data_IF_109191008636
#
_entry.id   IF_109191008636
#
_cell.length_a   1.000
_cell.length_b   1.000
_cell.length_c   1.000
_cell.angle_alpha   90.00
_cell.angle_beta   90.00
_cell.angle_gamma   90.00
#
_symmetry.space_group_name_H-M   'P 1'
#
loop_
_entity.id
_entity.type
_entity.pdbx_description
1 polymer ?
2 polymer ?
3 polymer ?
4 non-polymer ?
5 water ?
#
# COMPACT_ATOMS: atom_id res chain seq x y z
N UNK A 1 -8.60 17.20 8.73
CA UNK A 1 -7.26 17.67 8.24
C UNK A 1 -7.10 17.48 6.74
N UNK A 2 -5.85 17.41 6.28
CA UNK A 2 -5.57 17.22 4.86
C UNK A 2 -6.13 15.87 4.42
N UNK A 3 -6.47 15.79 3.14
CA UNK A 3 -7.01 14.57 2.55
C UNK A 3 -6.47 14.43 1.15
N UNK A 4 -6.49 13.22 0.62
CA UNK A 4 -6.03 13.03 -0.74
C UNK A 4 -6.81 11.92 -1.43
N UNK A 5 -6.78 11.96 -2.76
CA UNK A 5 -7.41 10.94 -3.58
C UNK A 5 -6.30 10.47 -4.49
N UNK A 6 -6.07 9.16 -4.53
CA UNK A 6 -5.01 8.61 -5.36
C UNK A 6 -5.38 7.33 -6.10
N UNK A 7 -4.93 7.24 -7.36
CA UNK A 7 -5.15 6.08 -8.20
C UNK A 7 -3.82 5.39 -8.45
N UNK A 8 -3.83 4.06 -8.45
CA UNK A 8 -2.62 3.28 -8.68
C UNK A 8 -2.86 2.32 -9.82
N UNK A 9 -1.95 2.32 -10.79
CA UNK A 9 -2.08 1.46 -11.96
C UNK A 9 -0.85 0.58 -12.17
N UNK A 10 -1.09 -0.70 -12.44
CA UNK A 10 -0.01 -1.67 -12.66
C UNK A 10 -0.29 -2.57 -13.86
N UNK A 11 0.62 -2.55 -14.83
CA UNK A 11 0.52 -3.40 -16.01
C UNK A 11 1.74 -4.31 -16.06
N UNK A 12 1.50 -5.59 -16.27
CA UNK A 12 2.59 -6.56 -16.35
C UNK A 12 2.39 -7.41 -17.59
N UNK A 13 3.36 -7.37 -18.50
CA UNK A 13 3.22 -8.12 -19.73
C UNK A 13 3.41 -9.63 -19.56
N UNK A 14 2.73 -10.39 -20.40
CA UNK A 14 2.79 -11.85 -20.40
C UNK A 14 2.90 -12.29 -21.85
N UNK A 15 3.93 -11.82 -22.55
CA UNK A 15 4.15 -12.15 -23.96
C UNK A 15 3.94 -13.63 -24.28
N UNK A 16 2.95 -13.92 -25.11
CA UNK A 16 2.69 -15.31 -25.46
C UNK A 16 1.73 -16.06 -24.55
N UNK A 17 1.56 -15.61 -23.32
CA UNK A 17 0.65 -16.27 -22.37
C UNK A 17 -0.73 -15.62 -22.29
N UNK A 18 -0.79 -14.31 -22.45
CA UNK A 18 -2.07 -13.62 -22.40
C UNK A 18 -1.96 -12.10 -22.42
N UNK A 19 -3.07 -11.42 -22.17
CA UNK A 19 -3.07 -9.96 -22.16
C UNK A 19 -2.27 -9.52 -20.95
N UNK A 20 -1.60 -8.37 -21.04
CA UNK A 20 -0.87 -7.98 -19.84
C UNK A 20 -1.85 -7.86 -18.69
N UNK A 21 -1.46 -8.34 -17.51
CA UNK A 21 -2.31 -8.26 -16.34
C UNK A 21 -2.37 -6.80 -15.94
N UNK A 22 -3.58 -6.22 -15.92
CA UNK A 22 -3.77 -4.82 -15.57
C UNK A 22 -4.54 -4.71 -14.26
N UNK A 23 -4.00 -3.98 -13.29
CA UNK A 23 -4.68 -3.81 -12.02
C UNK A 23 -4.63 -2.35 -11.57
N UNK A 24 -5.80 -1.75 -11.43
CA UNK A 24 -5.90 -0.37 -10.99
C UNK A 24 -6.63 -0.31 -9.66
N UNK A 25 -6.24 0.61 -8.79
CA UNK A 25 -6.91 0.77 -7.50
C UNK A 25 -7.04 2.23 -7.13
N UNK A 26 -8.13 2.57 -6.46
CA UNK A 26 -8.36 3.94 -6.07
C UNK A 26 -8.45 4.10 -4.56
N UNK A 27 -7.88 5.19 -4.05
CA UNK A 27 -7.87 5.48 -2.62
C UNK A 27 -8.29 6.89 -2.27
N UNK A 28 -8.84 7.03 -1.08
CA UNK A 28 -9.21 8.33 -0.51
C UNK A 28 -8.47 8.18 0.82
N UNK A 29 -7.35 8.87 0.94
CA UNK A 29 -6.51 8.73 2.13
C UNK A 29 -6.09 7.25 2.18
N UNK A 30 -6.38 6.57 3.29
CA UNK A 30 -6.00 5.17 3.39
C UNK A 30 -7.12 4.18 3.11
N UNK A 31 -8.25 4.69 2.62
CA UNK A 31 -9.37 3.82 2.31
C UNK A 31 -9.49 3.57 0.82
N UNK A 32 -9.39 2.31 0.42
CA UNK A 32 -9.51 1.93 -0.98
C UNK A 32 -11.02 1.90 -1.26
N UNK A 33 -11.45 2.54 -2.34
CA UNK A 33 -12.86 2.58 -2.68
C UNK A 33 -13.23 1.92 -4.00
N UNK A 34 -12.30 1.86 -4.95
CA UNK A 34 -12.57 1.16 -6.22
C UNK A 34 -11.41 0.30 -6.69
N UNK A 35 -11.70 -0.67 -7.54
CA UNK A 35 -10.68 -1.53 -8.11
C UNK A 35 -11.11 -2.15 -9.43
N UNK A 36 -10.14 -2.50 -10.25
CA UNK A 36 -10.38 -3.14 -11.54
C UNK A 36 -9.33 -4.25 -11.69
N UNK A 37 -9.71 -5.35 -12.32
CA UNK A 37 -8.79 -6.45 -12.50
C UNK A 37 -9.13 -7.13 -13.81
N UNK A 38 -8.22 -7.03 -14.78
CA UNK A 38 -8.44 -7.62 -16.10
C UNK A 38 -8.61 -9.13 -16.03
N UNK A 39 -8.36 -9.72 -14.87
CA UNK A 39 -8.49 -11.15 -14.70
C UNK A 39 -9.82 -11.50 -14.04
N UNK A 40 -10.56 -10.47 -13.60
CA UNK A 40 -11.82 -10.72 -12.94
C UNK A 40 -12.95 -10.97 -13.94
N UNK A 41 -14.12 -11.37 -13.43
CA UNK A 41 -15.24 -11.67 -14.29
C UNK A 41 -16.11 -10.51 -14.73
N UNK A 42 -16.18 -9.45 -13.94
CA UNK A 42 -17.04 -8.32 -14.30
C UNK A 42 -16.52 -7.46 -15.43
N UNK A 43 -15.21 -7.29 -15.50
CA UNK A 43 -14.59 -6.42 -16.50
C UNK A 43 -15.21 -5.03 -16.37
N UNK A 44 -15.44 -4.62 -15.12
CA UNK A 44 -16.02 -3.31 -14.83
C UNK A 44 -15.26 -2.73 -13.65
N UNK A 45 -15.33 -1.42 -13.46
CA UNK A 45 -14.68 -0.84 -12.30
C UNK A 45 -15.56 -1.30 -11.15
N UNK A 46 -14.98 -1.92 -10.14
CA UNK A 46 -15.75 -2.41 -9.00
C UNK A 46 -15.62 -1.56 -7.73
N UNK A 47 -16.58 -1.69 -6.81
CA UNK A 47 -16.60 -0.95 -5.54
C UNK A 47 -15.80 -1.66 -4.45
N UNK A 48 -15.15 -0.88 -3.59
CA UNK A 48 -14.41 -1.49 -2.49
C UNK A 48 -14.64 -0.75 -1.17
N UNK A 49 -15.58 0.19 -1.16
CA UNK A 49 -15.93 0.94 0.04
C UNK A 49 -17.45 1.11 0.03
N UNK A 50 -18.13 0.83 1.15
CA UNK A 50 -19.59 0.97 1.20
C UNK A 50 -20.17 2.25 0.57
N UNK A 51 -19.65 3.40 0.99
CA UNK A 51 -20.13 4.69 0.50
C UNK A 51 -20.02 4.95 -1.00
N UNK A 52 -19.19 4.19 -1.71
CA UNK A 52 -19.07 4.43 -3.13
C UNK A 52 -20.39 4.03 -3.82
N UNK A 53 -21.12 3.10 -3.21
CA UNK A 53 -22.39 2.65 -3.76
C UNK A 53 -23.42 3.77 -3.87
N UNK A 54 -23.12 4.90 -3.23
CA UNK A 54 -24.02 6.05 -3.27
C UNK A 54 -23.99 6.60 -4.68
N UNK A 55 -23.02 6.15 -5.47
CA UNK A 55 -22.92 6.62 -6.84
C UNK A 55 -23.99 5.97 -7.70
N UNK A 56 -24.31 6.62 -8.82
CA UNK A 56 -25.32 6.08 -9.72
C UNK A 56 -24.80 5.13 -10.79
N UNK A 57 -25.69 4.59 -11.61
CA UNK A 57 -25.31 3.66 -12.68
C UNK A 57 -24.33 4.28 -13.69
N UNK A 58 -24.51 5.55 -14.01
CA UNK A 58 -23.64 6.19 -14.99
C UNK A 58 -22.23 6.35 -14.46
N UNK A 59 -22.06 6.21 -13.14
CA UNK A 59 -20.76 6.34 -12.55
C UNK A 59 -19.97 5.10 -12.93
N UNK A 60 -20.58 3.94 -12.74
CA UNK A 60 -19.93 2.69 -13.08
C UNK A 60 -19.70 2.54 -14.59
N UNK A 61 -20.62 3.00 -15.41
CA UNK A 61 -20.40 2.91 -16.86
C UNK A 61 -19.18 3.76 -17.18
N UNK A 62 -19.16 4.97 -16.65
CA UNK A 62 -18.06 5.88 -16.91
C UNK A 62 -16.69 5.44 -16.43
N UNK A 63 -16.61 5.03 -15.18
CA UNK A 63 -15.34 4.60 -14.63
C UNK A 63 -14.83 3.33 -15.29
N UNK A 64 -15.74 2.46 -15.72
CA UNK A 64 -15.33 1.24 -16.40
C UNK A 64 -14.70 1.59 -17.74
N UNK A 65 -15.37 2.46 -18.48
CA UNK A 65 -14.89 2.91 -19.76
C UNK A 65 -13.53 3.62 -19.64
N UNK A 66 -13.40 4.51 -18.67
CA UNK A 66 -12.15 5.22 -18.47
C UNK A 66 -11.00 4.29 -18.06
N UNK A 67 -11.31 3.37 -17.16
CA UNK A 67 -10.30 2.43 -16.68
C UNK A 67 -9.81 1.49 -17.78
N UNK A 68 -10.70 1.14 -18.71
CA UNK A 68 -10.33 0.25 -19.80
C UNK A 68 -9.45 1.03 -20.76
N UNK A 69 -9.74 2.32 -20.87
CA UNK A 69 -8.96 3.20 -21.73
C UNK A 69 -7.53 3.27 -21.17
N UNK A 70 -7.41 3.25 -19.84
CA UNK A 70 -6.10 3.27 -19.17
C UNK A 70 -5.34 2.00 -19.51
N UNK A 71 -6.03 0.87 -19.41
CA UNK A 71 -5.44 -0.42 -19.71
C UNK A 71 -4.93 -0.38 -21.16
N UNK A 72 -5.75 0.12 -22.07
CA UNK A 72 -5.36 0.21 -23.47
C UNK A 72 -4.11 1.05 -23.71
N UNK A 73 -3.93 2.11 -22.92
CA UNK A 73 -2.75 2.94 -23.08
C UNK A 73 -1.53 2.21 -22.53
N UNK A 74 -1.66 1.64 -21.34
CA UNK A 74 -0.59 0.89 -20.70
C UNK A 74 -0.14 -0.26 -21.59
N UNK A 75 -1.08 -0.85 -22.31
CA UNK A 75 -0.77 -1.97 -23.18
C UNK A 75 0.13 -1.53 -24.31
N UNK A 76 -0.11 -0.33 -24.82
CA UNK A 76 0.69 0.20 -25.92
C UNK A 76 2.05 0.64 -25.40
N UNK A 77 2.08 1.25 -24.21
CA UNK A 77 3.33 1.70 -23.61
C UNK A 77 4.28 0.54 -23.32
N UNK A 78 3.75 -0.62 -22.94
CA UNK A 78 4.57 -1.77 -22.67
C UNK A 78 5.38 -2.05 -23.93
N UNK A 79 4.68 -2.06 -25.06
CA UNK A 79 5.34 -2.27 -26.33
C UNK A 79 6.32 -1.15 -26.61
N UNK A 80 5.82 0.07 -26.61
CA UNK A 80 6.62 1.26 -26.85
C UNK A 80 7.90 1.30 -26.01
N UNK A 81 7.80 1.07 -24.72
CA UNK A 81 9.00 1.09 -23.89
C UNK A 81 9.93 -0.07 -24.21
N UNK A 82 9.37 -1.19 -24.64
CA UNK A 82 10.19 -2.34 -24.97
C UNK A 82 11.13 -1.91 -26.07
N UNK A 83 10.56 -1.33 -27.13
CA UNK A 83 11.37 -0.85 -28.25
C UNK A 83 12.41 0.14 -27.78
N UNK A 84 11.98 1.17 -27.03
CA UNK A 84 12.88 2.19 -26.52
C UNK A 84 14.12 1.63 -25.87
N UNK A 85 13.94 0.65 -24.99
CA UNK A 85 15.06 0.05 -24.30
C UNK A 85 15.64 -1.13 -25.05
N UNK A 86 15.21 -1.28 -26.31
CA UNK A 86 15.66 -2.36 -27.18
C UNK A 86 15.74 -3.70 -26.44
N UNK A 87 14.59 -4.20 -25.97
CA UNK A 87 14.54 -5.47 -25.25
C UNK A 87 13.78 -6.55 -26.01
N UNK A 88 13.99 -7.81 -25.65
CA UNK A 88 13.32 -8.92 -26.33
C UNK A 88 11.83 -8.95 -26.02
N UNK A 89 11.04 -9.38 -26.99
CA UNK A 89 9.59 -9.45 -26.84
C UNK A 89 9.18 -10.68 -26.04
N UNK A 90 10.15 -11.36 -25.46
CA UNK A 90 9.86 -12.56 -24.70
C UNK A 90 9.63 -12.33 -23.21
N UNK A 91 10.46 -11.50 -22.61
CA UNK A 91 10.35 -11.25 -21.19
C UNK A 91 9.20 -10.39 -20.70
N UNK A 92 8.90 -10.54 -19.41
CA UNK A 92 7.83 -9.79 -18.76
C UNK A 92 8.33 -8.45 -18.23
N UNK A 93 7.66 -7.37 -18.60
CA UNK A 93 8.05 -6.06 -18.12
C UNK A 93 6.89 -5.36 -17.44
N UNK A 94 7.21 -4.55 -16.43
CA UNK A 94 6.19 -3.83 -15.68
C UNK A 94 6.11 -2.33 -15.89
N UNK A 95 4.90 -1.81 -15.86
CA UNK A 95 4.65 -0.38 -16.00
C UNK A 95 3.73 0.00 -14.84
N UNK A 96 4.13 1.00 -14.07
CA UNK A 96 3.36 1.46 -12.93
C UNK A 96 3.03 2.93 -13.08
N UNK A 97 1.83 3.33 -12.66
CA UNK A 97 1.41 4.72 -12.75
C UNK A 97 0.61 5.10 -11.53
N UNK A 98 0.84 6.32 -11.06
CA UNK A 98 0.12 6.82 -9.91
C UNK A 98 -0.14 8.31 -10.15
N UNK A 99 -1.26 8.78 -9.63
CA UNK A 99 -1.61 10.19 -9.73
C UNK A 99 -2.75 10.51 -8.79
N UNK A 100 -2.88 11.78 -8.44
CA UNK A 100 -3.93 12.16 -7.50
C UNK A 100 -3.76 13.59 -7.05
N UNK A 101 -4.52 13.98 -6.03
CA UNK A 101 -4.44 15.35 -5.54
C UNK A 101 -4.63 15.42 -4.03
N UNK A 102 -4.06 16.45 -3.42
CA UNK A 102 -4.20 16.66 -1.98
C UNK A 102 -5.02 17.93 -1.71
N UNK A 103 -5.80 17.93 -0.62
CA UNK A 103 -6.57 19.12 -0.22
C UNK A 103 -6.41 19.41 1.28
N UNK A 104 -6.45 20.69 1.64
CA UNK A 104 -6.30 21.10 3.03
C UNK A 104 -7.51 20.74 3.88
N UNK A 105 -7.63 21.36 5.05
CA UNK A 105 -8.77 21.08 5.93
C UNK A 105 -10.01 21.75 5.39
N UNK A 106 -9.81 22.72 4.50
CA UNK A 106 -10.93 23.42 3.89
C UNK A 106 -11.32 22.71 2.60
N UNK A 107 -10.64 21.61 2.32
CA UNK A 107 -10.89 20.81 1.13
C UNK A 107 -10.61 21.57 -0.16
N UNK A 108 -9.53 22.34 -0.17
CA UNK A 108 -9.15 23.09 -1.36
C UNK A 108 -7.78 22.57 -1.81
N UNK A 109 -7.55 22.62 -3.11
CA UNK A 109 -6.30 22.13 -3.69
C UNK A 109 -4.99 22.55 -3.05
N UNK A 110 -4.16 21.56 -2.73
CA UNK A 110 -2.83 21.78 -2.14
C UNK A 110 -1.79 21.41 -3.18
N UNK A 111 -1.88 20.18 -3.67
CA UNK A 111 -0.94 19.69 -4.67
C UNK A 111 -1.54 18.56 -5.53
N UNK A 112 -0.93 18.38 -6.70
CA UNK A 112 -1.35 17.33 -7.60
C UNK A 112 -0.10 16.59 -8.02
N UNK A 113 -0.23 15.37 -8.49
CA UNK A 113 0.94 14.61 -8.90
C UNK A 113 0.58 13.48 -9.85
N UNK A 114 1.50 13.20 -10.77
CA UNK A 114 1.33 12.14 -11.76
C UNK A 114 2.70 11.51 -12.04
N UNK A 115 2.89 10.28 -11.58
CA UNK A 115 4.16 9.60 -11.79
C UNK A 115 4.09 8.30 -12.59
N UNK A 116 5.11 8.09 -13.42
CA UNK A 116 5.20 6.92 -14.28
C UNK A 116 6.51 6.16 -14.06
N UNK A 117 6.41 4.83 -14.00
CA UNK A 117 7.58 3.99 -13.79
C UNK A 117 7.65 2.83 -14.77
N UNK A 118 8.86 2.34 -15.00
CA UNK A 118 9.08 1.22 -15.90
C UNK A 118 10.04 0.24 -15.21
N UNK A 119 9.50 -0.87 -14.75
CA UNK A 119 10.28 -1.89 -14.05
C UNK A 119 10.74 -1.48 -12.65
N UNK A 120 9.96 -0.66 -11.96
CA UNK A 120 10.32 -0.27 -10.62
C UNK A 120 11.31 0.89 -10.50
N UNK A 121 11.43 1.71 -11.54
CA UNK A 121 12.33 2.84 -11.49
C UNK A 121 11.67 4.07 -12.12
N UNK A 122 11.91 5.25 -11.55
CA UNK A 122 11.31 6.45 -12.10
C UNK A 122 11.56 6.44 -13.60
N UNK A 123 10.57 6.91 -14.36
CA UNK A 123 10.68 6.98 -15.82
C UNK A 123 10.39 8.41 -16.24
N UNK A 124 9.32 8.97 -15.69
CA UNK A 124 8.92 10.34 -16.00
C UNK A 124 7.87 10.75 -14.98
N UNK A 125 7.88 12.02 -14.61
CA UNK A 125 6.91 12.50 -13.65
C UNK A 125 6.64 13.97 -13.85
N UNK A 126 5.44 14.39 -13.46
CA UNK A 126 5.05 15.77 -13.58
C UNK A 126 5.59 16.45 -12.34
N UNK A 127 6.37 17.51 -12.52
CA UNK A 127 6.92 18.21 -11.36
C UNK A 127 5.83 18.98 -10.61
N UNK A 128 6.21 19.52 -9.46
CA UNK A 128 5.33 20.27 -8.58
C UNK A 128 4.42 21.31 -9.26
N UNK A 129 5.01 22.20 -10.04
CA UNK A 129 4.26 23.27 -10.69
C UNK A 129 3.18 22.74 -11.65
N UNK A 130 3.23 21.45 -11.92
CA UNK A 130 2.28 20.79 -12.81
C UNK A 130 2.38 21.37 -14.22
N UNK A 131 3.58 21.79 -14.63
CA UNK A 131 3.77 22.36 -15.95
C UNK A 131 5.03 21.83 -16.64
N UNK A 132 5.85 21.10 -15.90
CA UNK A 132 7.09 20.57 -16.45
C UNK A 132 7.32 19.09 -16.12
N UNK A 133 8.20 18.46 -16.87
CA UNK A 133 8.49 17.03 -16.71
C UNK A 133 9.91 16.62 -16.34
N UNK A 134 10.01 15.61 -15.49
CA UNK A 134 11.30 15.05 -15.06
C UNK A 134 11.47 13.71 -15.80
N UNK A 135 12.44 13.64 -16.71
CA UNK A 135 12.69 12.42 -17.46
C UNK A 135 13.86 11.67 -16.82
N UNK A 136 13.71 10.37 -16.61
CA UNK A 136 14.75 9.56 -15.99
C UNK A 136 16.01 9.45 -16.86
N UNK A 137 15.86 9.01 -18.09
CA UNK A 137 17.00 8.87 -18.97
C UNK A 137 16.70 9.31 -20.39
N UNK A 138 17.50 8.82 -21.33
CA UNK A 138 17.34 9.15 -22.73
C UNK A 138 15.95 8.79 -23.22
N UNK A 139 15.50 7.59 -22.86
CA UNK A 139 14.20 7.09 -23.26
C UNK A 139 13.10 8.04 -22.83
N UNK A 140 13.05 8.31 -21.52
CA UNK A 140 12.03 9.20 -20.97
C UNK A 140 11.96 10.50 -21.78
N UNK A 141 13.14 11.08 -22.05
CA UNK A 141 13.22 12.32 -22.83
C UNK A 141 12.34 12.30 -24.08
N UNK A 142 12.43 11.22 -24.85
CA UNK A 142 11.63 11.12 -26.06
C UNK A 142 10.13 11.19 -25.73
N UNK A 143 9.72 10.60 -24.61
CA UNK A 143 8.31 10.63 -24.22
C UNK A 143 7.97 12.07 -23.83
N UNK A 144 8.86 12.68 -23.05
CA UNK A 144 8.70 14.06 -22.60
C UNK A 144 8.47 14.99 -23.79
N UNK A 145 9.34 14.91 -24.79
CA UNK A 145 9.18 15.76 -25.96
C UNK A 145 7.82 15.52 -26.58
N UNK A 146 7.41 14.25 -26.57
CA UNK A 146 6.11 13.87 -27.13
C UNK A 146 4.99 14.41 -26.26
N UNK A 147 5.18 14.40 -24.94
CA UNK A 147 4.13 14.91 -24.07
C UNK A 147 4.03 16.43 -24.01
N UNK A 148 5.07 17.12 -24.47
CA UNK A 148 5.08 18.58 -24.48
C UNK A 148 4.33 19.01 -25.74
N UNK A 149 4.71 18.42 -26.87
CA UNK A 149 4.05 18.74 -28.13
C UNK A 149 2.55 18.44 -28.01
N UNK A 150 2.20 17.50 -27.15
CA UNK A 150 0.81 17.09 -26.96
C UNK A 150 0.08 17.80 -25.82
N UNK A 151 0.80 18.61 -25.04
CA UNK A 151 0.20 19.35 -23.94
C UNK A 151 -0.44 18.46 -22.88
N UNK A 152 0.17 17.30 -22.63
CA UNK A 152 -0.38 16.39 -21.65
C UNK A 152 -0.38 17.08 -20.29
N UNK A 153 0.62 17.92 -20.05
CA UNK A 153 0.76 18.65 -18.80
C UNK A 153 -0.47 19.49 -18.54
N UNK A 154 -0.92 20.23 -19.55
CA UNK A 154 -2.09 21.08 -19.44
C UNK A 154 -3.31 20.25 -19.07
N UNK A 155 -3.47 19.11 -19.73
CA UNK A 155 -4.60 18.23 -19.45
C UNK A 155 -4.52 17.75 -18.01
N UNK A 156 -3.37 17.23 -17.63
CA UNK A 156 -3.19 16.71 -16.28
C UNK A 156 -3.44 17.77 -15.21
N UNK A 157 -3.03 19.00 -15.51
CA UNK A 157 -3.22 20.13 -14.60
C UNK A 157 -4.70 20.44 -14.41
N UNK A 158 -5.44 20.50 -15.50
CA UNK A 158 -6.87 20.79 -15.44
C UNK A 158 -7.56 19.75 -14.58
N UNK A 159 -7.20 18.48 -14.80
CA UNK A 159 -7.79 17.39 -14.03
C UNK A 159 -7.40 17.45 -12.56
N UNK A 160 -6.10 17.59 -12.29
CA UNK A 160 -5.58 17.64 -10.94
C UNK A 160 -6.06 18.84 -10.11
N UNK A 161 -6.21 20.01 -10.73
CA UNK A 161 -6.68 21.19 -10.01
C UNK A 161 -8.21 21.28 -9.93
N UNK A 162 -8.90 20.67 -10.89
CA UNK A 162 -10.35 20.72 -10.89
C UNK A 162 -11.02 19.40 -10.53
N UNK A 163 -11.32 18.62 -11.56
CA UNK A 163 -11.98 17.33 -11.44
C UNK A 163 -11.56 16.49 -10.23
N UNK A 164 -10.24 16.28 -10.09
CA UNK A 164 -9.72 15.48 -9.00
C UNK A 164 -10.26 15.97 -7.67
N UNK A 165 -10.07 17.25 -7.40
CA UNK A 165 -10.52 17.86 -6.16
C UNK A 165 -12.03 17.78 -6.01
N UNK A 166 -12.74 18.21 -7.05
CA UNK A 166 -14.19 18.18 -7.05
C UNK A 166 -14.69 16.83 -6.57
N UNK A 167 -14.18 15.77 -7.17
CA UNK A 167 -14.60 14.43 -6.80
C UNK A 167 -14.16 14.05 -5.41
N UNK A 168 -12.95 14.44 -5.04
CA UNK A 168 -12.47 14.13 -3.71
C UNK A 168 -13.43 14.72 -2.68
N UNK A 169 -13.84 15.96 -2.88
CA UNK A 169 -14.78 16.60 -1.96
C UNK A 169 -16.03 15.75 -1.88
N UNK A 170 -16.52 15.38 -3.05
CA UNK A 170 -17.72 14.59 -3.17
C UNK A 170 -17.65 13.28 -2.40
N UNK A 171 -16.59 12.50 -2.60
CA UNK A 171 -16.46 11.23 -1.88
C UNK A 171 -16.35 11.51 -0.40
N UNK A 172 -15.59 12.57 -0.07
CA UNK A 172 -15.41 12.95 1.33
C UNK A 172 -16.76 13.21 1.96
N UNK A 173 -17.63 13.92 1.25
CA UNK A 173 -18.97 14.18 1.78
C UNK A 173 -19.74 12.87 1.98
N UNK A 174 -19.82 12.05 0.94
CA UNK A 174 -20.55 10.80 1.05
C UNK A 174 -19.93 9.81 2.04
N UNK A 175 -18.61 9.89 2.23
CA UNK A 175 -17.94 8.98 3.15
C UNK A 175 -17.67 9.52 4.54
N UNK A 176 -18.12 10.75 4.78
CA UNK A 176 -17.98 11.43 6.06
C UNK A 176 -18.16 10.46 7.24
N UNK A 177 -19.25 9.70 7.21
CA UNK A 177 -19.55 8.72 8.26
C UNK A 177 -18.32 7.88 8.62
N UNK A 178 -17.34 7.81 7.72
CA UNK A 178 -16.13 7.03 7.99
C UNK A 178 -14.82 7.71 7.57
N UNK A 179 -14.71 8.08 6.30
CA UNK A 179 -13.50 8.73 5.81
C UNK A 179 -12.94 9.84 6.71
N UNK A 180 -13.83 10.67 7.23
CA UNK A 180 -13.42 11.79 8.10
C UNK A 180 -13.26 11.42 9.57
N UNK A 181 -13.37 10.14 9.90
CA UNK A 181 -13.22 9.68 11.28
C UNK A 181 -11.74 9.46 11.53
N UNK A 182 -11.37 9.30 12.79
CA UNK A 182 -9.99 9.03 13.13
C UNK A 182 -10.00 8.08 14.30
N UNK A 183 -9.50 6.86 14.08
CA UNK A 183 -9.45 5.89 15.15
C UNK A 183 -8.10 5.92 15.85
N UNK A 184 -8.09 6.45 17.06
CA UNK A 184 -6.88 6.54 17.85
C UNK A 184 -6.41 5.13 18.18
N UNK A 185 -5.10 4.94 18.28
CA UNK A 185 -4.57 3.60 18.59
C UNK A 185 -4.83 3.10 20.00
N UNK A 186 -5.10 1.81 20.11
CA UNK A 186 -5.31 1.17 21.40
C UNK A 186 -3.88 0.70 21.64
N UNK A 187 -3.22 1.26 22.64
CA UNK A 187 -1.84 0.87 22.88
C UNK A 187 -1.63 0.03 24.13
N UNK A 188 -0.46 -0.58 24.22
CA UNK A 188 -0.09 -1.40 25.35
C UNK A 188 1.37 -1.79 25.18
N UNK A 189 1.99 -2.26 26.26
CA UNK A 189 3.39 -2.64 26.21
C UNK A 189 3.64 -4.05 26.73
N UNK A 190 4.66 -4.71 26.17
CA UNK A 190 5.00 -6.05 26.60
C UNK A 190 6.44 -6.11 27.11
N UNK A 191 6.61 -6.72 28.28
CA UNK A 191 7.92 -6.87 28.88
C UNK A 191 8.24 -8.36 28.95
N UNK A 192 9.20 -8.80 28.14
CA UNK A 192 9.59 -10.21 28.13
C UNK A 192 11.10 -10.36 28.28
N UNK A 193 11.51 -11.12 29.29
CA UNK A 193 12.92 -11.35 29.56
C UNK A 193 13.58 -11.93 28.32
N UNK A 194 14.74 -11.37 27.95
CA UNK A 194 15.45 -11.85 26.77
C UNK A 194 16.71 -12.58 27.15
N UNK A 195 17.59 -11.88 27.87
CA UNK A 195 18.84 -12.46 28.30
C UNK A 195 18.73 -12.73 29.79
N UNK A 196 19.88 -12.85 30.45
CA UNK A 196 19.92 -13.13 31.88
C UNK A 196 19.97 -11.78 32.62
N UNK A 197 20.33 -10.74 31.87
CA UNK A 197 20.45 -9.38 32.39
C UNK A 197 19.73 -8.34 31.53
N UNK A 198 19.24 -8.77 30.37
CA UNK A 198 18.54 -7.86 29.47
C UNK A 198 17.06 -8.19 29.36
N UNK A 199 16.27 -7.19 28.95
CA UNK A 199 14.83 -7.35 28.79
C UNK A 199 14.36 -6.65 27.53
N UNK A 200 13.34 -7.20 26.88
CA UNK A 200 12.81 -6.58 25.67
C UNK A 200 11.46 -5.95 25.96
N UNK A 201 11.33 -4.70 25.55
CA UNK A 201 10.10 -3.96 25.73
C UNK A 201 9.58 -3.65 24.33
N UNK A 202 8.34 -4.06 24.06
CA UNK A 202 7.74 -3.81 22.75
C UNK A 202 6.52 -2.93 22.91
N UNK A 203 6.52 -1.82 22.18
CA UNK A 203 5.43 -0.85 22.22
C UNK A 203 4.42 -1.19 21.15
N UNK A 204 3.16 -1.33 21.54
CA UNK A 204 2.11 -1.68 20.59
C UNK A 204 1.06 -0.63 20.32
N UNK A 205 0.83 -0.38 19.04
CA UNK A 205 -0.20 0.56 18.59
C UNK A 205 -1.11 -0.28 17.67
N UNK A 206 -2.37 -0.44 18.05
CA UNK A 206 -3.31 -1.23 17.26
C UNK A 206 -4.62 -0.50 16.97
N UNK A 207 -5.37 -1.05 16.01
CA UNK A 207 -6.69 -0.53 15.62
C UNK A 207 -6.72 0.95 15.27
N UNK A 208 -5.78 1.46 14.50
CA UNK A 208 -5.82 2.89 14.20
C UNK A 208 -5.99 3.29 12.74
N UNK A 209 -6.53 4.49 12.56
CA UNK A 209 -6.78 5.07 11.23
C UNK A 209 -6.76 6.60 11.30
N UNK A 210 -6.08 7.24 10.33
CA UNK A 210 -5.35 6.65 9.21
C UNK A 210 -4.12 5.85 9.65
N UNK A 211 -3.36 5.35 8.68
CA UNK A 211 -2.19 4.54 8.96
C UNK A 211 -0.99 5.32 9.49
N UNK A 212 -0.96 6.62 9.19
CA UNK A 212 0.11 7.52 9.62
C UNK A 212 0.29 7.48 11.14
N UNK A 213 1.54 7.31 11.59
CA UNK A 213 1.78 7.24 13.03
C UNK A 213 3.27 7.19 13.30
N UNK A 214 3.68 7.63 14.48
CA UNK A 214 5.10 7.58 14.83
C UNK A 214 5.29 6.98 16.20
N UNK A 215 6.23 6.04 16.29
CA UNK A 215 6.52 5.37 17.55
C UNK A 215 8.01 5.53 17.83
N UNK A 216 8.36 6.38 18.80
CA UNK A 216 9.76 6.59 19.13
C UNK A 216 10.04 6.27 20.58
N UNK A 217 11.15 5.57 20.82
CA UNK A 217 11.57 5.21 22.18
C UNK A 217 12.51 6.26 22.76
N UNK A 218 12.38 6.52 24.05
CA UNK A 218 13.27 7.48 24.68
C UNK A 218 13.81 6.90 25.97
N UNK A 219 15.00 7.34 26.35
CA UNK A 219 15.60 6.90 27.61
C UNK A 219 15.83 8.23 28.34
N UNK A 220 15.35 8.34 29.57
CA UNK A 220 15.47 9.58 30.35
C UNK A 220 14.98 10.78 29.54
N UNK A 221 14.12 10.54 28.55
CA UNK A 221 13.61 11.64 27.77
C UNK A 221 14.39 11.92 26.49
N UNK A 222 15.43 11.15 26.24
CA UNK A 222 16.24 11.32 25.05
C UNK A 222 15.85 10.23 24.06
N UNK A 223 15.65 10.61 22.79
CA UNK A 223 15.29 9.66 21.76
C UNK A 223 16.38 8.59 21.63
N UNK A 224 15.96 7.34 21.61
CA UNK A 224 16.86 6.20 21.47
C UNK A 224 16.56 5.57 20.11
N UNK A 225 17.26 6.03 19.08
CA UNK A 225 17.01 5.51 17.74
C UNK A 225 18.20 4.78 17.14
N UNK A 226 18.77 3.86 17.92
CA UNK A 226 19.92 3.09 17.45
C UNK A 226 20.20 1.84 18.29
N UNK A 227 19.11 1.25 18.81
CA UNK A 227 19.18 0.03 19.60
C UNK A 227 17.78 -0.59 19.57
N UNK A 228 16.97 -0.14 18.61
CA UNK A 228 15.59 -0.58 18.51
C UNK A 228 15.22 -1.35 17.25
N UNK A 229 14.03 -1.93 17.27
CA UNK A 229 13.51 -2.70 16.14
C UNK A 229 12.13 -2.11 15.81
N UNK A 230 11.98 -1.61 14.59
CA UNK A 230 10.71 -1.03 14.18
C UNK A 230 10.12 -1.79 12.99
N UNK A 231 8.85 -2.17 13.09
CA UNK A 231 8.17 -2.88 12.01
C UNK A 231 7.42 -1.91 11.11
N UNK A 232 7.34 -2.26 9.84
CA UNK A 232 6.63 -1.44 8.87
C UNK A 232 5.15 -1.43 9.25
N UNK A 233 4.51 -0.28 9.19
CA UNK A 233 3.09 -0.21 9.52
C UNK A 233 2.37 -1.23 8.65
N UNK A 234 1.47 -1.99 9.26
CA UNK A 234 0.78 -3.03 8.51
C UNK A 234 -0.73 -2.99 8.63
N UNK A 235 -1.44 -3.42 7.56
CA UNK A 235 -2.90 -3.48 7.45
C UNK A 235 -3.51 -4.61 8.26
N UNK A 236 -4.50 -4.29 9.08
CA UNK A 236 -5.17 -5.30 9.89
C UNK A 236 -6.20 -6.06 9.06
N UNK A 237 -6.62 -5.48 7.94
CA UNK A 237 -7.59 -6.14 7.08
C UNK A 237 -9.03 -5.77 7.36
N UNK A 238 -9.25 -5.00 8.42
CA UNK A 238 -10.60 -4.59 8.80
C UNK A 238 -10.73 -3.08 8.69
N UNK A 239 -9.77 -2.46 7.99
CA UNK A 239 -9.77 -1.03 7.80
C UNK A 239 -8.73 -0.31 8.64
N UNK A 240 -8.39 -0.89 9.80
CA UNK A 240 -7.40 -0.26 10.68
C UNK A 240 -6.01 -0.78 10.43
N UNK A 241 -5.04 -0.19 11.12
CA UNK A 241 -3.66 -0.58 10.97
C UNK A 241 -2.99 -0.96 12.29
N UNK A 242 -1.78 -1.50 12.19
CA UNK A 242 -1.04 -1.94 13.36
C UNK A 242 0.43 -1.61 13.22
N UNK A 243 1.11 -1.47 14.35
CA UNK A 243 2.54 -1.19 14.34
C UNK A 243 3.11 -1.35 15.72
N UNK A 244 4.36 -1.74 15.80
CA UNK A 244 5.00 -1.85 17.09
C UNK A 244 6.47 -1.53 17.00
N UNK A 245 7.00 -1.02 18.10
CA UNK A 245 8.40 -0.66 18.18
C UNK A 245 8.90 -1.25 19.49
N UNK A 246 10.09 -1.84 19.44
CA UNK A 246 10.68 -2.46 20.61
C UNK A 246 12.13 -2.06 20.80
N UNK A 247 12.59 -2.11 22.04
CA UNK A 247 13.96 -1.76 22.40
C UNK A 247 14.51 -2.82 23.36
N UNK A 248 15.84 -2.97 23.40
CA UNK A 248 16.46 -3.92 24.31
C UNK A 248 17.12 -3.12 25.41
N UNK A 249 16.56 -3.19 26.60
CA UNK A 249 17.07 -2.44 27.73
C UNK A 249 17.63 -3.31 28.86
N UNK A 250 18.64 -2.81 29.57
CA UNK A 250 19.23 -3.56 30.69
C UNK A 250 18.14 -3.79 31.72
N UNK A 251 17.93 -5.05 32.13
CA UNK A 251 16.90 -5.34 33.11
C UNK A 251 17.16 -4.59 34.40
N UNK A 252 16.18 -3.80 34.81
CA UNK A 252 16.32 -3.01 36.02
C UNK A 252 16.31 -1.54 35.62
N UNK A 253 16.58 -1.28 34.35
CA UNK A 253 16.60 0.07 33.84
C UNK A 253 15.37 0.43 33.02
N UNK A 254 14.37 -0.46 33.05
CA UNK A 254 13.15 -0.23 32.28
C UNK A 254 12.48 1.10 32.57
N UNK A 255 12.34 1.45 33.84
CA UNK A 255 11.70 2.69 34.23
C UNK A 255 12.26 3.91 33.51
N UNK A 256 13.46 3.78 32.95
CA UNK A 256 14.09 4.90 32.23
C UNK A 256 13.56 5.08 30.81
N UNK A 257 12.92 4.06 30.28
CA UNK A 257 12.41 4.10 28.92
C UNK A 257 10.93 4.38 28.81
N UNK A 258 10.59 5.16 27.79
CA UNK A 258 9.21 5.51 27.50
C UNK A 258 8.98 5.44 26.01
N UNK A 259 7.78 5.04 25.63
CA UNK A 259 7.39 4.94 24.24
C UNK A 259 6.42 6.08 23.98
N UNK A 260 6.68 6.86 22.92
CA UNK A 260 5.84 7.98 22.56
C UNK A 260 5.05 7.64 21.33
N UNK A 261 3.74 7.89 21.39
CA UNK A 261 2.84 7.58 20.31
C UNK A 261 2.17 8.80 19.70
N UNK A 262 2.50 9.10 18.46
CA UNK A 262 1.92 10.23 17.74
C UNK A 262 0.90 9.73 16.72
N UNK A 263 -0.32 10.23 16.79
CA UNK A 263 -1.39 9.86 15.88
C UNK A 263 -2.45 10.95 15.93
N UNK A 264 -2.83 11.47 14.77
CA UNK A 264 -3.81 12.55 14.74
C UNK A 264 -5.11 12.23 15.47
N UNK A 265 -5.34 10.96 15.75
CA UNK A 265 -6.55 10.58 16.46
C UNK A 265 -6.39 10.87 17.94
N UNK A 266 -5.19 11.31 18.32
CA UNK A 266 -4.87 11.62 19.71
C UNK A 266 -4.73 13.11 19.98
N UNK A 267 -5.49 13.63 20.97
CA UNK A 267 -5.49 15.04 21.38
C UNK A 267 -4.05 15.50 21.53
N UNK A 268 -3.28 14.71 22.29
CA UNK A 268 -1.88 14.97 22.52
C UNK A 268 -1.22 13.60 22.53
N UNK A 269 0.07 13.51 22.18
CA UNK A 269 0.76 12.22 22.15
C UNK A 269 0.65 11.40 23.45
N UNK A 270 1.03 10.14 23.39
CA UNK A 270 1.00 9.27 24.58
C UNK A 270 2.41 8.91 25.02
N UNK A 271 2.58 8.77 26.32
CA UNK A 271 3.86 8.38 26.90
C UNK A 271 3.59 7.08 27.66
N UNK A 272 4.41 6.07 27.42
CA UNK A 272 4.21 4.80 28.11
C UNK A 272 5.49 4.33 28.81
N UNK A 273 5.35 3.90 30.06
CA UNK A 273 6.49 3.37 30.81
C UNK A 273 6.06 1.98 31.27
N UNK A 274 6.97 1.02 31.18
CA UNK A 274 6.69 -0.35 31.59
C UNK A 274 6.04 -0.38 32.97
N UNK B 1 17.16 -3.99 -14.83
CA UNK B 1 16.04 -4.81 -14.29
C UNK B 1 16.30 -5.14 -12.82
N UNK B 2 16.04 -4.17 -11.94
CA UNK B 2 16.27 -4.35 -10.50
C UNK B 2 15.23 -5.27 -9.86
N UNK B 3 15.61 -5.88 -8.74
CA UNK B 3 14.72 -6.78 -8.03
C UNK B 3 14.78 -6.50 -6.52
N UNK B 4 13.65 -6.65 -5.85
CA UNK B 4 13.58 -6.42 -4.42
C UNK B 4 12.94 -7.60 -3.69
N UNK B 5 13.62 -8.11 -2.69
CA UNK B 5 13.12 -9.23 -1.92
C UNK B 5 12.00 -8.79 -0.99
N UNK B 6 10.92 -9.60 -0.91
CA UNK B 6 9.76 -9.31 -0.08
C UNK B 6 9.99 -9.33 1.43
N UNK B 7 9.32 -8.43 2.13
CA UNK B 7 9.40 -8.38 3.59
C UNK B 7 8.20 -9.20 4.00
N UNK B 8 8.32 -9.93 5.10
CA UNK B 8 7.23 -10.78 5.55
C UNK B 8 6.79 -10.44 6.96
N UNK B 9 5.50 -10.59 7.21
CA UNK B 9 4.95 -10.35 8.52
C UNK B 9 3.71 -11.21 8.64
N UNK B 10 3.69 -12.10 9.64
CA UNK B 10 2.57 -12.99 9.88
C UNK B 10 2.00 -12.55 11.20
N UNK B 11 0.80 -11.97 11.17
CA UNK B 11 0.16 -11.49 12.37
C UNK B 11 -1.33 -11.79 12.30
N UNK B 12 -2.05 -11.39 13.34
CA UNK B 12 -3.50 -11.58 13.40
C UNK B 12 -4.21 -10.22 13.33
N UNK B 13 -5.51 -10.23 13.03
CA UNK B 13 -6.28 -8.99 12.93
C UNK B 13 -6.58 -8.44 14.32
N UNK B 14 -6.96 -9.33 15.23
CA UNK B 14 -7.27 -8.94 16.60
C UNK B 14 -6.31 -9.69 17.51
N UNK B 15 -6.23 -9.28 18.79
CA UNK B 15 -5.34 -9.94 19.74
C UNK B 15 -5.74 -11.42 19.97
N UNK B 16 -4.82 -12.33 19.66
CA UNK B 16 -5.02 -13.77 19.79
C UNK B 16 -5.66 -14.26 21.08
N UNK B 17 -6.63 -15.16 20.93
CA UNK B 17 -7.35 -15.75 22.06
C UNK B 17 -7.91 -17.11 21.63
N UNK B 18 -7.24 -18.18 22.04
CA UNK B 18 -7.64 -19.55 21.70
C UNK B 18 -9.13 -19.83 21.80
N UNK B 19 -9.67 -20.46 20.77
CA UNK B 19 -11.07 -20.81 20.76
C UNK B 19 -11.98 -19.79 20.12
N UNK B 20 -11.48 -18.58 19.91
CA UNK B 20 -12.27 -17.53 19.30
C UNK B 20 -11.81 -17.15 17.90
N UNK B 21 -12.77 -17.11 16.98
CA UNK B 21 -12.52 -16.78 15.59
C UNK B 21 -11.71 -15.49 15.46
N UNK B 22 -10.83 -15.48 14.46
CA UNK B 22 -9.97 -14.33 14.21
C UNK B 22 -9.47 -14.48 12.77
N UNK B 23 -8.60 -13.56 12.33
CA UNK B 23 -8.06 -13.65 10.97
C UNK B 23 -6.54 -13.72 10.98
N UNK B 24 -6.00 -14.59 10.14
CA UNK B 24 -4.55 -14.75 10.01
C UNK B 24 -4.09 -13.96 8.80
N UNK B 25 -3.18 -13.03 9.02
CA UNK B 25 -2.67 -12.21 7.92
C UNK B 25 -1.22 -12.51 7.59
N UNK B 26 -0.87 -12.27 6.34
CA UNK B 26 0.49 -12.42 5.91
C UNK B 26 0.67 -11.23 4.99
N UNK B 27 1.32 -10.19 5.51
CA UNK B 27 1.55 -8.97 4.75
C UNK B 27 2.94 -9.03 4.15
N UNK B 28 3.01 -9.03 2.82
CA UNK B 28 4.31 -9.06 2.15
C UNK B 28 4.49 -7.72 1.44
N UNK B 29 5.69 -7.16 1.50
CA UNK B 29 5.93 -5.85 0.89
C UNK B 29 7.35 -5.60 0.40
N UNK B 30 7.53 -4.49 -0.30
CA UNK B 30 8.82 -4.10 -0.81
C UNK B 30 9.39 -4.94 -1.93
N UNK B 31 8.62 -5.89 -2.45
CA UNK B 31 9.12 -6.74 -3.52
C UNK B 31 8.88 -6.20 -4.92
N UNK B 32 9.60 -6.77 -5.88
CA UNK B 32 9.48 -6.39 -7.27
C UNK B 32 10.33 -7.40 -8.02
N UNK B 33 9.81 -8.00 -9.11
CA UNK B 33 8.49 -7.80 -9.72
C UNK B 33 7.31 -8.24 -8.88
N UNK B 34 6.10 -7.98 -9.36
CA UNK B 34 4.87 -8.31 -8.64
C UNK B 34 4.59 -9.80 -8.55
N UNK B 35 5.14 -10.56 -9.49
CA UNK B 35 4.96 -12.01 -9.52
C UNK B 35 5.44 -12.61 -8.19
N UNK B 36 4.51 -13.14 -7.40
CA UNK B 36 4.87 -13.70 -6.11
C UNK B 36 3.86 -14.75 -5.64
N UNK B 37 4.35 -15.80 -4.98
CA UNK B 37 3.48 -16.86 -4.46
C UNK B 37 3.46 -16.77 -2.94
N UNK B 38 2.27 -16.71 -2.36
CA UNK B 38 2.13 -16.65 -0.91
C UNK B 38 1.11 -17.67 -0.43
N UNK B 39 1.47 -18.42 0.59
CA UNK B 39 0.58 -19.43 1.16
C UNK B 39 0.51 -19.33 2.67
N UNK B 40 -0.65 -19.67 3.22
CA UNK B 40 -0.85 -19.68 4.66
C UNK B 40 -0.92 -21.15 5.04
N UNK B 41 -0.06 -21.55 5.96
CA UNK B 41 0.00 -22.94 6.40
C UNK B 41 -0.54 -23.13 7.81
N UNK B 42 -1.30 -24.20 7.97
CA UNK B 42 -1.86 -24.57 9.27
C UNK B 42 -1.27 -25.93 9.54
N UNK B 43 -0.27 -25.98 10.42
CA UNK B 43 0.39 -27.22 10.76
C UNK B 43 1.11 -27.78 9.54
N UNK B 44 1.81 -26.91 8.80
CA UNK B 44 2.58 -27.31 7.64
C UNK B 44 1.86 -27.45 6.32
N UNK B 45 0.55 -27.64 6.37
CA UNK B 45 -0.24 -27.81 5.15
C UNK B 45 -0.96 -26.52 4.79
N UNK B 46 -0.94 -26.18 3.50
CA UNK B 46 -1.57 -24.96 3.01
C UNK B 46 -3.08 -24.90 3.20
N UNK B 47 -3.61 -23.69 3.20
CA UNK B 47 -5.05 -23.44 3.35
C UNK B 47 -5.49 -22.90 2.00
N UNK B 48 -6.70 -23.24 1.57
CA UNK B 48 -7.18 -22.77 0.26
C UNK B 48 -8.23 -21.69 0.40
N UNK B 49 -8.75 -21.53 1.61
CA UNK B 49 -9.77 -20.51 1.88
C UNK B 49 -9.07 -19.15 2.05
N UNK B 50 -7.99 -18.95 1.29
CA UNK B 50 -7.18 -17.73 1.39
C UNK B 50 -7.38 -16.69 0.30
N UNK B 51 -7.60 -15.45 0.73
CA UNK B 51 -7.80 -14.34 -0.18
C UNK B 51 -6.68 -13.32 0.00
N UNK B 52 -6.59 -12.41 -0.94
CA UNK B 52 -5.61 -11.34 -0.86
C UNK B 52 -6.20 -10.07 -1.43
N UNK B 53 -5.67 -8.95 -0.98
CA UNK B 53 -6.11 -7.63 -1.42
C UNK B 53 -5.64 -7.37 -2.84
N UNK B 54 -6.11 -6.27 -3.42
CA UNK B 54 -5.72 -5.89 -4.77
C UNK B 54 -4.30 -5.34 -4.76
N UNK B 55 -3.51 -5.75 -5.74
CA UNK B 55 -2.12 -5.32 -5.87
C UNK B 55 -1.95 -3.80 -5.92
N UNK B 56 -1.17 -3.28 -4.98
CA UNK B 56 -0.87 -1.85 -4.91
C UNK B 56 0.62 -1.70 -4.61
N UNK B 57 1.11 -0.46 -4.52
CA UNK B 57 2.52 -0.24 -4.27
C UNK B 57 2.88 1.05 -3.51
N UNK B 58 4.09 1.06 -2.93
CA UNK B 58 4.63 2.18 -2.17
C UNK B 58 5.27 3.25 -3.07
N UNK B 59 5.71 4.35 -2.46
CA UNK B 59 6.31 5.44 -3.21
C UNK B 59 7.52 5.03 -4.04
N UNK B 60 8.18 3.96 -3.64
CA UNK B 60 9.36 3.49 -4.36
C UNK B 60 9.04 2.47 -5.43
N UNK B 61 7.75 2.32 -5.73
CA UNK B 61 7.29 1.37 -6.75
C UNK B 61 7.34 -0.09 -6.30
N UNK B 62 7.64 -0.32 -5.04
CA UNK B 62 7.70 -1.70 -4.53
C UNK B 62 6.26 -2.07 -4.27
N UNK B 63 5.91 -3.33 -4.50
CA UNK B 63 4.55 -3.82 -4.31
C UNK B 63 4.28 -4.38 -2.92
N UNK B 64 2.99 -4.52 -2.60
CA UNK B 64 2.58 -5.09 -1.32
C UNK B 64 1.18 -5.71 -1.42
N UNK B 65 1.02 -6.88 -0.84
CA UNK B 65 -0.24 -7.59 -0.85
C UNK B 65 -0.55 -8.08 0.56
N UNK B 66 -1.83 -8.22 0.86
CA UNK B 66 -2.23 -8.74 2.17
C UNK B 66 -3.02 -10.02 1.95
N UNK B 67 -2.44 -11.15 2.36
CA UNK B 67 -3.12 -12.44 2.24
C UNK B 67 -3.74 -12.71 3.61
N UNK B 68 -5.00 -13.15 3.63
CA UNK B 68 -5.67 -13.41 4.89
C UNK B 68 -6.67 -14.56 4.82
N UNK B 69 -7.12 -15.00 5.99
CA UNK B 69 -8.09 -16.09 6.05
C UNK B 69 -8.56 -16.28 7.49
N UNK B 70 -9.86 -16.35 7.67
CA UNK B 70 -10.43 -16.52 9.00
C UNK B 70 -9.89 -17.79 9.63
N UNK B 71 -9.88 -17.85 10.97
CA UNK B 71 -9.36 -19.02 11.67
C UNK B 71 -9.55 -18.89 13.19
N UNK B 72 -9.34 -19.98 13.92
CA UNK B 72 -9.47 -19.96 15.38
C UNK B 72 -8.20 -20.47 16.06
N UNK B 73 -7.45 -19.59 16.72
CA UNK B 73 -6.23 -20.00 17.39
C UNK B 73 -6.45 -21.00 18.53
N UNK B 74 -5.56 -21.98 18.62
CA UNK B 74 -5.61 -23.03 19.65
C UNK B 74 -4.20 -23.17 20.21
N UNK B 75 -3.97 -24.20 21.02
CA UNK B 75 -2.65 -24.40 21.61
C UNK B 75 -1.78 -25.38 20.84
N UNK B 76 -2.40 -26.28 20.10
CA UNK B 76 -1.67 -27.28 19.33
C UNK B 76 -1.52 -26.94 17.85
N UNK B 77 -2.22 -25.92 17.39
CA UNK B 77 -2.17 -25.54 15.99
C UNK B 77 -1.12 -24.46 15.69
N UNK B 78 -0.17 -24.78 14.81
CA UNK B 78 0.89 -23.86 14.41
C UNK B 78 0.68 -23.35 12.99
N UNK B 79 0.89 -22.05 12.80
CA UNK B 79 0.73 -21.47 11.46
C UNK B 79 1.98 -20.74 11.01
N UNK B 80 1.98 -20.32 9.74
CA UNK B 80 3.11 -19.61 9.17
C UNK B 80 2.71 -19.05 7.82
N UNK B 81 3.69 -18.50 7.10
CA UNK B 81 3.42 -17.99 5.77
C UNK B 81 4.52 -18.48 4.85
N UNK B 82 4.12 -19.17 3.81
CA UNK B 82 5.09 -19.68 2.85
C UNK B 82 5.11 -18.65 1.73
N UNK B 83 6.26 -18.05 1.49
CA UNK B 83 6.40 -17.05 0.44
C UNK B 83 7.51 -17.40 -0.53
N UNK B 84 7.19 -17.31 -1.82
CA UNK B 84 8.17 -17.61 -2.85
C UNK B 84 8.27 -16.41 -3.77
N UNK B 85 9.46 -16.15 -4.29
CA UNK B 85 9.66 -15.01 -5.17
C UNK B 85 10.96 -15.14 -5.95
N UNK B 86 10.95 -14.61 -7.17
CA UNK B 86 12.12 -14.67 -8.04
C UNK B 86 13.41 -14.34 -7.32
N UNK B 87 13.36 -13.46 -6.32
CA UNK B 87 14.58 -13.09 -5.59
C UNK B 87 14.96 -14.08 -4.49
N UNK B 88 14.14 -15.10 -4.30
CA UNK B 88 14.41 -16.13 -3.29
C UNK B 88 14.75 -17.44 -3.97
N UNK B 89 15.77 -18.12 -3.46
CA UNK B 89 16.15 -19.41 -4.03
C UNK B 89 15.45 -20.52 -3.26
N UNK B 90 14.78 -20.14 -2.18
CA UNK B 90 14.04 -21.10 -1.38
C UNK B 90 12.81 -20.49 -0.72
N UNK B 91 11.64 -21.10 -0.94
CA UNK B 91 10.40 -20.60 -0.35
C UNK B 91 10.62 -20.33 1.14
N UNK B 92 10.59 -19.06 1.52
CA UNK B 92 10.80 -18.70 2.92
C UNK B 92 9.55 -18.88 3.76
N UNK B 93 9.74 -19.37 4.98
CA UNK B 93 8.63 -19.58 5.89
C UNK B 93 8.83 -18.76 7.16
N UNK B 94 7.74 -18.16 7.64
CA UNK B 94 7.78 -17.35 8.84
C UNK B 94 6.63 -17.77 9.72
N UNK B 95 6.93 -18.58 10.73
CA UNK B 95 5.92 -19.07 11.65
C UNK B 95 5.20 -17.92 12.37
N UNK B 96 3.90 -18.07 12.58
CA UNK B 96 3.12 -17.05 13.26
C UNK B 96 3.49 -16.99 14.73
N UNK B 97 3.66 -15.77 15.24
CA UNK B 97 4.00 -15.55 16.64
C UNK B 97 2.97 -14.59 17.22
N UNK B 98 2.30 -15.02 18.27
CA UNK B 98 1.27 -14.20 18.90
C UNK B 98 1.71 -12.81 19.33
N UNK B 99 2.74 -12.73 20.18
CA UNK B 99 3.20 -11.44 20.65
C UNK B 99 4.11 -10.73 19.64
N UNK B 100 3.62 -10.63 18.41
CA UNK B 100 4.36 -9.97 17.34
C UNK B 100 3.53 -9.70 16.08
N UNK C 1 -12.79 10.02 -9.23
CA UNK C 1 -13.07 9.74 -10.66
C UNK C 1 -11.81 9.81 -11.52
N UNK C 2 -11.59 8.77 -12.31
CA UNK C 2 -10.43 8.67 -13.19
C UNK C 2 -10.31 9.78 -14.24
N UNK C 3 -9.12 9.87 -14.85
CA UNK C 3 -8.89 10.84 -15.90
C UNK C 3 -9.69 10.27 -17.03
N UNK C 4 -10.22 11.12 -17.89
CA UNK C 4 -11.02 10.65 -19.03
C UNK C 4 -10.20 9.79 -19.99
N UNK C 5 -8.88 9.95 -19.95
CA UNK C 5 -7.99 9.19 -20.82
C UNK C 5 -6.54 9.55 -20.52
N UNK C 6 -5.64 8.59 -20.67
CA UNK C 6 -4.20 8.85 -20.47
C UNK C 6 -3.51 8.74 -21.82
N UNK C 7 -2.74 9.75 -22.18
CA UNK C 7 -2.03 9.74 -23.45
C UNK C 7 -0.87 8.74 -23.45
N UNK C 8 -0.69 8.08 -24.59
CA UNK C 8 0.37 7.10 -24.77
C UNK C 8 1.78 7.74 -24.71
N UNK C 9 2.74 7.02 -24.14
CA UNK C 9 4.10 7.51 -24.01
C UNK C 9 4.94 7.32 -25.27
X LIG D 1 -3.71 -13.52 -8.42
X LIG D 1 -2.90 -13.99 -9.55
X LIG D 1 -5.08 -13.21 -8.87
X LIG D 1 -3.76 -14.55 -7.37
X LIG D 1 -3.09 -12.29 -7.88
#
# INVERSE_FOLDING_TARGET
>A
GSHSMRYFFTSVSRPGRGEPRFIAVGYVDDTQFVRFDSDAASQRMEPRAPWIEQEGPEYWDGETRKVKAHSQTHRVDLGTLRGYYNQSEAGSHTVQRMYGCDVGSDWRFLRGYHQYAYDGKDYIALKEDLRSWTAADMAAQTTKHKWEAAHVAEQLRAYLEGTCVEWLRRYLENGKETLQRTDAPKTHMTHHAVSDHEATLRCWALSFYPAEITLTWQRDGEDQTQDTELVETRPAGDGTFQKWAAVVVPSGQEQRYTCHVQHEGLPKPLTLRW
>B
MIQRTPKIQVYSRHPAENGKSNFLNCYVSGFHPSDIEVDLLKNGERIEKVEHSDLSFSKDWSFYLLYYTEFTPTEKDEYACRVNHVTLSQPKIVKWDRDM
>C
SLLMWITQA
>D hetero
1 SO4 S O1 O2 O3 O4
#
